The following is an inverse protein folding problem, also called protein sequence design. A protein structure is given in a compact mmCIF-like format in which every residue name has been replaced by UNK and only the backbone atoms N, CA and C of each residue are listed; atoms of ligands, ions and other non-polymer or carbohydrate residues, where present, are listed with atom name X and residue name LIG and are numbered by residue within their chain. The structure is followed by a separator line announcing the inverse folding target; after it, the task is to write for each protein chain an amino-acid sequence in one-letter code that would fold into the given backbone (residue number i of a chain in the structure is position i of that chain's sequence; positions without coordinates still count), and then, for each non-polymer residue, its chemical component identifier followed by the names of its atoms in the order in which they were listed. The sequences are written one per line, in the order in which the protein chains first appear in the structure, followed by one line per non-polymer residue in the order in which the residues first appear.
data_IF_229977920964
#
_entry.id   IF_229977920964
#
_cell.length_a   1.000
_cell.length_b   1.000
_cell.length_c   1.000
_cell.angle_alpha   90.00
_cell.angle_beta   90.00
_cell.angle_gamma   90.00
#
_symmetry.space_group_name_H-M   'P 1'
#
loop_
_entity.id
_entity.type
_entity.pdbx_description
1 polymer ?
#
# COMPACT_ATOMS: atom_id res chain seq x y z
N UNK A 1 42.23 -9.02 -30.56
CA UNK A 1 41.52 -8.81 -29.57
C UNK A 1 40.12 -9.24 -28.75
N UNK A 2 40.86 -9.43 -28.11
CA UNK A 2 39.93 -10.23 -26.80
C UNK A 2 40.01 -9.63 -24.89
N UNK A 3 39.17 -9.51 -24.92
CA UNK A 3 39.32 -9.05 -23.11
C UNK A 3 38.91 -7.83 -22.96
N UNK A 4 37.84 -7.08 -22.88
CA UNK A 4 37.40 -5.83 -22.45
C UNK A 4 35.69 -6.20 -21.84
N UNK A 5 35.02 -6.97 -22.16
CA UNK A 5 33.81 -6.87 -21.19
C UNK A 5 32.98 -7.80 -20.55
N UNK A 6 34.03 -8.05 -19.79
CA UNK A 6 33.51 -8.98 -18.65
C UNK A 6 33.68 -7.67 -17.11
N UNK A 7 34.17 -6.90 -17.13
CA UNK A 7 34.36 -6.19 -16.29
C UNK A 7 33.21 -5.16 -15.18
N UNK A 8 32.29 -4.73 -16.33
CA UNK A 8 31.74 -3.84 -16.35
C UNK A 8 30.36 -4.33 -15.54
N UNK A 9 30.00 -5.59 -15.71
CA UNK A 9 28.99 -6.62 -15.61
C UNK A 9 29.26 -6.26 -13.41
N UNK A 10 30.75 -6.25 -12.70
CA UNK A 10 31.12 -6.91 -11.49
C UNK A 10 31.00 -5.55 -11.10
N UNK A 11 30.84 -4.51 -11.47
CA UNK A 11 30.91 -3.25 -10.74
C UNK A 11 29.72 -2.79 -10.20
N UNK A 12 28.62 -2.98 -11.54
CA UNK A 12 26.83 -2.96 -10.60
C UNK A 12 26.80 -4.05 -9.60
N UNK A 13 27.23 -4.98 -9.74
CA UNK A 13 27.06 -5.64 -8.40
C UNK A 13 27.94 -5.57 -7.27
N UNK A 14 29.00 -4.53 -6.93
CA UNK A 14 29.65 -3.46 -5.61
C UNK A 14 28.60 -2.72 -5.43
N UNK A 15 27.75 -1.98 -6.16
CA UNK A 15 26.69 -0.96 -5.89
C UNK A 15 25.40 -2.02 -5.14
N UNK A 16 25.87 -3.32 -5.07
CA UNK A 16 25.13 -3.81 -3.89
C UNK A 16 25.51 -3.55 -2.80
N UNK A 17 26.49 -2.85 -2.81
CA UNK A 17 27.11 -2.52 -1.48
C UNK A 17 25.92 -1.39 -0.45
N UNK A 18 24.70 -1.86 0.44
CA UNK A 18 24.18 -1.45 1.19
C UNK A 18 24.00 -0.40 1.40
N UNK A 19 23.47 0.59 0.57
CA UNK A 19 22.79 2.07 0.29
C UNK A 19 21.26 1.79 0.29
N UNK A 20 20.77 1.01 0.80
CA UNK A 20 19.69 0.97 1.43
C UNK A 20 18.45 2.02 2.43
N UNK A 21 18.83 3.52 1.77
CA UNK A 21 18.48 4.99 2.41
C UNK A 21 17.46 4.11 3.51
N UNK A 22 16.97 4.03 4.62
CA UNK A 22 15.37 4.09 4.88
C UNK A 22 14.56 4.66 4.72
N UNK A 23 14.78 6.06 4.30
CA UNK A 23 14.02 7.12 3.94
C UNK A 23 13.52 6.68 2.64
N UNK A 24 14.15 6.45 2.06
CA UNK A 24 13.39 5.73 0.09
C UNK A 24 12.80 4.41 0.30
N UNK A 25 12.91 3.84 1.62
CA UNK A 25 11.72 2.48 1.67
C UNK A 25 10.73 3.30 2.30
N UNK A 26 10.74 4.23 3.19
CA UNK A 26 9.59 4.83 3.57
C UNK A 26 8.91 5.54 2.89
N UNK A 27 9.06 6.09 1.66
CA UNK A 27 8.50 6.96 0.50
C UNK A 27 7.87 5.86 -0.30
N UNK A 28 8.31 5.28 -0.76
CA UNK A 28 8.30 3.72 -1.73
C UNK A 28 6.96 3.14 -0.63
N UNK A 29 6.66 2.91 0.58
CA UNK A 29 6.14 2.53 1.29
C UNK A 29 4.60 3.48 0.99
N UNK A 30 4.91 4.60 1.59
CA UNK A 30 3.76 6.00 1.59
C UNK A 30 3.49 6.10 -0.17
N UNK A 31 3.97 5.85 -1.49
CA UNK A 31 3.66 5.71 -3.01
C UNK A 31 2.95 4.43 -3.02
N UNK A 32 3.12 2.88 -2.32
CA UNK A 32 2.64 1.86 -2.82
C UNK A 32 0.75 2.10 -1.58
N UNK A 33 0.88 2.40 -0.47
CA UNK A 33 -0.05 3.14 0.32
C UNK A 33 -1.19 3.70 -0.50
N UNK A 34 -0.62 4.71 -1.34
CA UNK A 34 -1.18 5.89 -1.60
C UNK A 34 -1.91 5.05 -2.90
N UNK A 35 -1.04 4.30 -3.84
CA UNK A 35 -2.12 3.10 -5.12
C UNK A 35 -2.27 2.60 -4.28
N UNK A 36 -2.84 1.95 -3.34
CA UNK A 36 -3.92 1.10 -2.95
C UNK A 36 -4.99 1.57 -2.55
N UNK A 37 -4.79 2.89 -1.93
CA UNK A 37 -6.12 3.84 -1.67
C UNK A 37 -6.81 4.24 -3.30
N UNK A 38 -6.12 4.60 -3.97
CA UNK A 38 -6.74 4.78 -4.74
C UNK A 38 -6.98 3.84 -6.19
N UNK A 39 -6.22 2.76 -6.25
CA UNK A 39 -6.75 1.43 -6.68
C UNK A 39 -8.01 1.19 -5.96
N UNK A 40 -8.28 1.04 -4.64
CA UNK A 40 -9.70 1.12 -3.83
C UNK A 40 -10.26 1.89 -4.10
N UNK A 41 -10.34 3.27 -3.84
CA UNK A 41 -11.55 4.66 -4.18
C UNK A 41 -11.65 4.42 -5.62
N UNK A 42 -11.09 3.85 -6.93
CA UNK A 42 -11.65 3.42 -8.24
C UNK A 42 -12.17 1.94 -8.85
N UNK A 43 -12.11 1.36 -7.39
CA UNK A 43 -12.99 -0.10 -7.95
C UNK A 43 -11.88 -0.96 -8.54
N UNK A 44 -10.38 -0.82 -8.79
CA UNK A 44 -9.95 -1.59 -9.40
C UNK A 44 -10.10 -3.07 -9.24
N UNK A 45 -9.54 -3.92 -10.26
CA UNK A 45 -9.52 -5.48 -10.23
C UNK A 45 -8.81 -5.91 -9.06
N UNK A 46 -9.27 -6.94 -8.22
CA UNK A 46 -8.45 -7.69 -7.38
C UNK A 46 -7.05 -8.01 -7.87
N UNK A 47 -6.56 -8.39 -8.74
CA UNK A 47 -5.56 -8.96 -9.86
C UNK A 47 -4.21 -7.72 -9.37
N UNK A 48 -4.70 -5.93 -9.56
CA UNK A 48 -4.42 -4.80 -9.36
C UNK A 48 -3.88 -4.97 -7.65
N UNK A 49 -4.63 -4.76 -7.02
CA UNK A 49 -4.76 -5.05 -5.60
C UNK A 49 -3.46 -6.07 -5.01
N UNK A 50 -3.70 -6.86 -5.25
CA UNK A 50 -2.51 -8.83 -5.21
C UNK A 50 -1.32 -8.13 -5.49
N UNK A 51 -1.25 -7.35 -6.96
CA UNK A 51 0.36 -6.51 -7.45
C UNK A 51 1.09 -5.71 -6.62
N UNK A 52 0.07 -4.75 -5.54
CA UNK A 52 0.29 -4.28 -4.96
C UNK A 52 0.32 -4.63 -3.59
N UNK A 53 -0.35 -5.94 -3.10
CA UNK A 53 0.44 -6.06 -2.00
C UNK A 53 1.23 -6.90 -2.24
N UNK A 54 1.53 -7.49 -3.02
CA UNK A 54 3.27 -8.42 -2.89
C UNK A 54 4.35 -7.21 -2.91
N UNK A 55 3.89 -6.01 -3.87
CA UNK A 55 5.11 -4.88 -3.73
C UNK A 55 5.40 -4.62 -2.25
N UNK A 56 4.12 -4.14 -1.51
CA UNK A 56 4.30 -4.67 0.07
C UNK A 56 4.97 -5.35 1.02
N UNK A 57 4.79 -6.72 0.59
CA UNK A 57 5.48 -7.81 1.27
C UNK A 57 7.09 -7.61 0.91
N UNK A 58 7.38 -7.33 -0.27
CA UNK A 58 8.60 -7.61 -0.80
C UNK A 58 9.25 -6.16 -0.12
N UNK A 59 8.85 -5.08 0.07
CA UNK A 59 9.24 -3.91 0.90
C UNK A 59 9.32 -3.97 2.49
N UNK A 60 8.17 -4.65 2.70
CA UNK A 60 8.71 -5.54 4.49
C UNK A 60 9.32 -5.64 4.33
N UNK A 61 9.88 -6.91 3.38
CA UNK A 61 11.46 -7.76 3.52
C UNK A 61 12.43 -7.19 3.42
N UNK A 62 13.07 -5.70 3.02
CA UNK A 62 13.69 -4.80 2.51
C UNK A 62 13.64 -3.70 3.69
N UNK A 63 12.55 -3.51 4.55
CA UNK A 63 12.39 -2.91 6.20
C UNK A 63 13.29 -3.54 7.08
N UNK A 64 12.78 -5.38 7.01
CA UNK A 64 13.14 -6.33 8.37
C UNK A 64 15.16 -6.33 7.83
N UNK A 65 15.46 -6.20 6.45
CA UNK A 65 16.45 -6.69 5.73
C UNK A 65 17.54 -5.52 6.63
N UNK A 66 16.80 -4.14 6.83
CA UNK A 66 17.82 -3.16 7.43
C UNK A 66 17.58 -3.84 9.41
N UNK A 67 17.56 -4.09 9.59
CA UNK A 67 17.62 -4.25 11.22
C UNK A 67 17.46 -2.81 12.07
N UNK A 68 17.09 -1.68 11.34
CA UNK A 68 17.09 -0.63 11.94
C UNK A 68 16.79 -1.00 13.71
N UNK A 69 17.54 -0.02 14.33
CA UNK A 69 17.22 0.27 16.11
C UNK A 69 15.89 1.24 15.87
N UNK A 70 15.80 0.52 17.30
CA UNK A 70 14.57 1.29 17.93
C UNK A 70 14.84 3.20 17.87
N UNK A 71 15.43 3.36 18.00
CA UNK A 71 15.55 5.13 17.60
C UNK A 71 15.86 5.33 16.40
N UNK A 72 16.40 4.42 15.37
CA UNK A 72 16.26 4.87 14.01
C UNK A 72 15.38 4.27 13.62
N UNK A 73 14.26 3.80 14.11
CA UNK A 73 12.47 3.56 13.31
C UNK A 73 11.93 4.77 13.97
N UNK A 74 12.18 5.32 15.14
CA UNK A 74 11.29 6.24 15.85
C UNK A 74 11.76 8.05 15.06
N UNK A 75 13.48 8.07 14.71
CA UNK A 75 13.51 9.05 13.78
C UNK A 75 13.21 9.04 12.40
N UNK A 76 12.87 7.62 11.87
CA UNK A 76 12.25 7.44 10.39
C UNK A 76 10.54 7.86 10.39
N UNK A 77 10.35 7.46 11.68
CA UNK A 77 8.62 7.94 11.64
C UNK A 77 8.56 9.29 12.11
N UNK A 78 9.18 10.21 12.58
CA UNK A 78 9.34 11.35 13.19
C UNK A 78 9.36 12.21 12.17
N UNK A 79 10.34 11.44 11.07
CA UNK A 79 10.67 12.63 9.46
C UNK A 79 9.74 12.55 9.26
N UNK A 80 8.59 10.97 8.94
CA UNK A 80 7.62 10.86 7.76
C UNK A 80 6.03 10.63 8.34
N UNK A 81 6.23 11.25 9.50
CA UNK A 81 4.87 10.82 10.20
C UNK A 81 3.68 11.68 9.44
N UNK A 82 4.10 12.71 8.85
CA UNK A 82 2.90 13.87 8.21
C UNK A 82 2.26 12.94 7.04
N UNK A 83 3.11 12.24 6.44
CA UNK A 83 2.65 11.62 5.25
C UNK A 83 2.11 10.15 5.59
N UNK A 84 2.95 9.57 6.18
CA UNK A 84 2.30 8.27 6.96
C UNK A 84 0.98 8.44 7.40
N UNK A 85 0.66 9.71 8.09
CA UNK A 85 -0.71 9.93 8.48
C UNK A 85 -1.62 10.26 7.32
N UNK A 86 -0.92 11.01 6.74
CA UNK A 86 -2.12 11.30 5.57
C UNK A 86 -2.46 9.69 4.43
N UNK A 87 -1.34 9.23 4.55
CA UNK A 87 -1.67 8.11 3.51
C UNK A 87 -2.82 7.19 3.88
N UNK A 88 -2.28 6.90 5.81
CA UNK A 88 -3.37 6.05 6.59
C UNK A 88 -4.17 6.33 6.70
N UNK A 89 -4.90 7.62 6.80
CA UNK A 89 -6.38 7.94 6.71
C UNK A 89 -6.64 8.10 5.61
N UNK A 90 -6.14 8.46 4.12
CA UNK A 90 -6.82 8.18 2.80
C UNK A 90 -7.15 6.40 3.06
N UNK A 91 -6.16 6.06 3.01
CA UNK A 91 -6.52 4.08 3.03
C UNK A 91 -7.52 3.93 3.91
N UNK A 92 -7.52 4.56 5.24
CA UNK A 92 -8.65 4.43 6.11
C UNK A 92 -9.56 4.72 5.66
N UNK A 93 -10.10 5.67 4.89
CA UNK A 93 -11.06 6.16 4.12
C UNK A 93 -11.54 5.98 3.37
N UNK A 94 -10.56 4.79 2.24
CA UNK A 94 -10.95 4.00 0.89
C UNK A 94 -11.62 2.81 1.58
N UNK A 95 -11.17 2.40 2.68
CA UNK A 95 -11.59 0.87 3.28
C UNK A 95 -12.99 1.31 3.65
N UNK A 96 -13.20 2.38 4.73
CA UNK A 96 -14.28 2.28 5.57
C UNK A 96 -15.73 2.66 4.32
N UNK A 97 -15.35 3.61 3.01
CA UNK A 97 -16.29 3.87 1.97
C UNK A 97 -16.39 2.76 1.74
N UNK A 98 -15.73 1.57 1.52
CA UNK A 98 -15.95 0.37 0.74
C UNK A 98 -16.67 -0.75 1.27
N UNK A 99 -16.27 -0.22 2.76
CA UNK A 99 -17.08 -1.17 3.99
C UNK A 99 -18.81 -0.47 3.84
N UNK A 100 -18.69 0.91 4.09
CA UNK A 100 -20.12 1.18 3.70
C UNK A 100 -20.80 1.24 2.89
N UNK A 101 -20.20 1.32 1.60
CA UNK A 101 -20.76 0.43 0.51
C UNK A 101 -21.76 -1.18 0.52
N UNK A 102 -20.53 -1.75 0.63
CA UNK A 102 -21.31 -2.92 0.92
C UNK A 102 -22.16 -3.07 1.64
N UNK A 103 -22.00 -2.18 3.00
CA UNK A 103 -23.28 -2.49 3.74
C UNK A 103 -24.55 -1.60 3.81
N UNK A 104 -24.14 -0.59 2.93
CA UNK A 104 -25.23 0.18 1.89
C UNK A 104 -26.11 -0.82 0.75
N UNK A 105 -25.22 -1.41 0.59
CA UNK A 105 -25.98 -2.58 -0.57
C UNK A 105 -26.98 -3.78 0.06
N UNK A 106 -26.08 -4.13 1.40
CA UNK A 106 -27.33 -4.55 1.93
C UNK A 106 -28.02 -4.67 2.90
N UNK A 107 -28.40 -3.04 3.18
CA UNK A 107 -28.94 -2.26 3.91
C UNK A 107 -30.65 -2.04 2.98
N UNK A 108 -30.17 -1.63 1.78
CA UNK A 108 -31.39 -1.41 0.38
C UNK A 108 -32.49 -3.13 0.90
N UNK A 109 -31.98 -4.06 0.80
CA UNK A 109 -32.52 -5.35 1.28
C UNK A 109 -33.25 -5.26 3.07
N UNK A 110 -33.50 -4.43 3.49
CA UNK A 110 -33.82 -4.32 5.08
C UNK A 110 -33.88 -3.27 5.86
N UNK A 111 -34.95 -2.66 5.22
CA UNK A 111 -35.53 -1.47 5.62
C UNK A 111 -36.79 -2.01 6.45
N UNK A 112 -36.93 -2.20 7.59
CA UNK A 112 -38.36 -2.64 8.14
C UNK A 112 -39.28 -1.27 8.59
N UNK A 113 -39.57 -0.93 7.13
CA UNK A 113 -40.32 -0.15 7.23
C UNK A 113 -41.25 0.23 6.04
N UNK A 114 -41.61 -0.82 4.96
CA UNK A 114 -41.89 -1.02 3.75
C UNK A 114 -43.58 -1.37 4.01
N UNK A 115 -44.64 -0.61 4.35
CA UNK A 115 -45.75 -1.08 4.84
C UNK A 115 -46.39 -1.98 3.62
N UNK A 116 -46.97 -2.58 4.04
CA UNK A 116 -47.48 -3.82 3.24
C UNK A 116 -48.40 -3.24 2.02
N UNK A 117 -48.27 -3.25 1.00
CA UNK A 117 -49.10 -3.11 -0.30
C UNK A 117 -49.84 -4.27 -0.59
N UNK A 118 -50.57 -4.22 0.39
CA UNK A 118 -52.31 -4.50 -0.30
C UNK A 118 -52.84 -3.89 -1.59
N UNK A 119 -53.26 -4.48 -2.67
CA UNK A 119 -54.02 -3.94 -3.81
C UNK A 119 -53.25 -3.98 -5.01
N UNK A 120 -53.25 -5.03 -5.68
CA UNK A 120 -54.96 -5.36 -6.28
C UNK A 120 -55.11 -4.96 -7.36
N UNK A 121 -55.08 -6.09 -8.44
CA UNK A 121 -55.91 -6.54 -9.57
C UNK A 121 -55.32 -7.40 -10.83
#
# INVERSE_FOLDING_TARGET
MKTLSAAFCLLLLLACGCGSNPDALVAEQITLMTEMATAMENDAPQSELDELQNKNISLAKRFEALNLSASEKQDLLARNEAELTLVTQRLQKAMMKKAMDSLGESSQGFLPGGAPRFGGN
#
